data_IF_977126243711
#
_entry.id   IF_977126243711
#
_cell.length_a   1.000
_cell.length_b   1.000
_cell.length_c   1.000
_cell.angle_alpha   90.00
_cell.angle_beta   90.00
_cell.angle_gamma   90.00
#
_symmetry.space_group_name_H-M   'P 1'
#
loop_
_entity.id
_entity.type
_entity.pdbx_description
1 polymer ?
#
# COMPACT_ATOMS: atom_id res chain seq x y z
N UNK A 1 -34.36 -47.21 34.39
CA UNK A 1 -35.15 -47.35 33.73
C UNK A 1 -35.35 -46.16 33.12
N UNK A 2 -34.26 -45.20 32.80
CA UNK A 2 -34.11 -44.77 31.35
C UNK A 2 -34.82 -42.80 31.20
N UNK A 3 -34.58 -42.25 31.76
CA UNK A 3 -34.14 -41.09 31.02
C UNK A 3 -33.12 -40.67 30.03
N UNK A 4 -33.49 -40.39 29.44
CA UNK A 4 -32.53 -39.89 27.75
C UNK A 4 -33.00 -38.25 27.91
N UNK A 5 -31.59 -38.31 28.14
CA UNK A 5 -31.19 -36.44 27.87
C UNK A 5 -29.59 -36.01 27.10
N UNK A 6 -30.61 -36.57 25.98
CA UNK A 6 -29.92 -35.06 25.11
C UNK A 6 -28.39 -35.58 24.62
N UNK A 7 -27.69 -35.72 23.80
CA UNK A 7 -26.54 -35.68 23.22
C UNK A 7 -26.01 -34.28 23.19
N UNK A 8 -24.82 -33.32 23.77
CA UNK A 8 -24.80 -32.13 23.80
C UNK A 8 -23.87 -32.17 22.22
N UNK A 9 -23.99 -31.70 20.91
CA UNK A 9 -23.60 -31.84 19.86
C UNK A 9 -22.84 -30.40 20.28
N UNK A 10 -21.43 -30.70 20.24
CA UNK A 10 -20.78 -29.75 20.37
C UNK A 10 -20.74 -28.96 19.26
N UNK A 11 -21.36 -27.79 19.30
CA UNK A 11 -21.32 -25.83 17.98
C UNK A 11 -20.09 -26.13 17.93
N UNK A 12 -19.38 -26.76 16.91
CA UNK A 12 -18.04 -26.23 16.52
C UNK A 12 -18.40 -25.18 15.66
N UNK A 13 -17.49 -24.13 16.15
CA UNK A 13 -18.09 -22.49 15.72
C UNK A 13 -16.77 -22.70 15.05
N UNK A 14 -16.71 -22.94 13.94
CA UNK A 14 -15.34 -22.60 12.89
C UNK A 14 -16.23 -21.45 12.37
N UNK A 15 -15.42 -20.34 12.93
CA UNK A 15 -15.27 -19.03 12.44
C UNK A 15 -15.60 -18.86 10.67
N UNK A 16 -16.72 -18.84 10.36
CA UNK A 16 -16.36 -18.44 8.96
C UNK A 16 -16.11 -16.96 9.02
N UNK A 17 -15.15 -16.98 8.43
CA UNK A 17 -14.08 -16.18 7.71
C UNK A 17 -14.49 -15.60 6.60
N UNK A 18 -15.37 -14.70 6.87
CA UNK A 18 -16.04 -13.86 5.80
C UNK A 18 -14.60 -13.46 4.65
N UNK A 19 -14.48 -14.50 3.90
CA UNK A 19 -13.62 -14.10 2.65
C UNK A 19 -14.77 -13.26 1.60
N UNK A 20 -14.67 -11.81 1.99
CA UNK A 20 -15.22 -11.03 1.34
C UNK A 20 -14.44 -10.88 -0.36
N UNK A 21 -14.72 -11.44 -1.40
CA UNK A 21 -13.74 -11.17 -2.32
C UNK A 21 -13.73 -9.83 -3.03
N UNK A 22 -12.73 -9.56 -3.00
CA UNK A 22 -12.14 -8.20 -3.88
C UNK A 22 -13.21 -7.31 -5.10
N UNK A 23 -13.76 -8.17 -5.66
CA UNK A 23 -15.24 -7.86 -6.32
C UNK A 23 -16.40 -7.02 -5.38
N UNK A 24 -16.21 -7.58 -4.16
CA UNK A 24 -17.38 -7.18 -3.54
C UNK A 24 -16.80 -5.51 -2.33
N UNK A 25 -15.77 -5.07 -2.98
CA UNK A 25 -14.91 -3.72 -2.61
C UNK A 25 -14.96 -2.90 -3.17
N UNK A 26 -14.21 -3.62 -5.10
CA UNK A 26 -13.84 -2.89 -5.41
C UNK A 26 -14.85 -3.07 -7.44
N UNK A 27 -15.14 -1.72 -7.64
CA UNK A 27 -15.52 -1.78 -8.40
C UNK A 27 -14.41 -1.71 -9.59
N UNK A 28 -15.01 -2.47 -10.60
CA UNK A 28 -14.17 -2.63 -12.25
C UNK A 28 -14.24 -0.43 -12.72
N UNK A 29 -13.04 0.05 -12.54
CA UNK A 29 -13.12 1.53 -12.52
C UNK A 29 -12.33 1.31 -14.41
N UNK A 30 -13.68 2.27 -14.99
CA UNK A 30 -13.72 2.76 -16.51
C UNK A 30 -11.85 2.68 -16.96
N UNK A 31 -11.47 3.87 -16.21
CA UNK A 31 -10.36 4.64 -16.02
C UNK A 31 -9.13 3.96 -15.54
N UNK A 32 -7.58 3.57 -15.17
CA UNK A 32 -6.88 3.51 -13.99
C UNK A 32 -6.59 5.03 -13.18
N UNK A 33 -6.47 4.54 -11.59
CA UNK A 33 -6.23 5.71 -10.64
C UNK A 33 -5.33 6.33 -11.02
N UNK A 34 -5.69 7.68 -11.07
CA UNK A 34 -4.58 8.86 -10.99
C UNK A 34 -4.58 9.67 -12.62
N UNK A 35 -5.41 9.02 -12.93
CA UNK A 35 -6.23 9.76 -14.77
C UNK A 35 -6.50 10.98 -14.70
N UNK A 36 -6.19 11.56 -15.27
CA UNK A 36 -6.76 13.04 -15.28
C UNK A 36 -8.32 12.72 -16.39
N UNK A 37 -9.28 12.87 -16.24
CA UNK A 37 -10.67 13.27 -17.12
C UNK A 37 -11.11 13.96 -17.21
N UNK A 38 -10.33 15.41 -16.89
CA UNK A 38 -11.17 16.54 -17.48
C UNK A 38 -11.63 17.44 -16.40
N UNK A 39 -11.99 18.86 -16.66
CA UNK A 39 -12.91 19.17 -15.84
C UNK A 39 -14.15 18.98 -16.23
N UNK A 40 -15.43 19.05 -14.77
CA UNK A 40 -16.95 18.23 -15.24
C UNK A 40 -17.15 19.69 -15.87
N UNK A 41 -16.57 21.20 -16.39
CA UNK A 41 -17.70 22.36 -17.15
C UNK A 41 -16.19 22.06 -18.44
N UNK A 42 -16.50 21.59 -19.00
CA UNK A 42 -15.74 21.76 -20.62
C UNK A 42 -15.44 23.05 -21.26
N UNK A 43 -16.09 24.00 -20.88
CA UNK A 43 -16.54 25.13 -21.43
C UNK A 43 -14.89 26.13 -20.98
N UNK A 44 -14.56 25.81 -19.85
CA UNK A 44 -13.46 26.17 -19.26
C UNK A 44 -12.13 26.21 -19.97
N UNK A 45 -11.01 27.47 -19.74
CA UNK A 45 -10.38 27.81 -21.12
C UNK A 45 -9.33 25.82 -20.42
N UNK A 46 -8.60 25.59 -21.55
CA UNK A 46 -7.71 24.57 -21.33
C UNK A 46 -8.39 23.23 -21.22
N UNK A 47 -10.25 23.05 -21.51
CA UNK A 47 -10.32 22.07 -20.71
C UNK A 47 -9.49 20.68 -21.12
N UNK A 48 -9.25 20.48 -22.83
CA UNK A 48 -9.08 19.68 -23.17
C UNK A 48 -6.98 19.15 -23.07
N UNK A 49 -6.63 19.73 -21.94
CA UNK A 49 -5.26 19.63 -21.70
C UNK A 49 -5.03 19.00 -20.54
N UNK A 50 -3.85 18.09 -20.74
CA UNK A 50 -3.81 16.91 -19.22
C UNK A 50 -3.22 17.96 -18.41
N UNK A 51 -2.94 18.24 -17.42
CA UNK A 51 -2.08 19.33 -16.60
C UNK A 51 -0.90 18.11 -16.25
N UNK A 52 0.42 19.57 -16.38
CA UNK A 52 1.79 18.92 -16.06
C UNK A 52 1.72 17.79 -15.00
N UNK A 53 0.87 17.59 -13.99
CA UNK A 53 0.46 16.63 -13.02
C UNK A 53 0.36 15.16 -13.20
N UNK A 54 -0.31 15.14 -14.47
CA UNK A 54 -1.19 13.89 -14.40
C UNK A 54 -0.39 13.18 -16.18
N UNK A 55 0.74 13.71 -15.97
CA UNK A 55 1.56 13.27 -17.40
C UNK A 55 2.50 12.83 -16.97
N UNK A 56 2.86 11.72 -17.75
CA UNK A 56 4.30 10.71 -17.67
C UNK A 56 5.30 11.10 -17.23
N UNK A 57 6.40 10.78 -16.55
CA UNK A 57 7.29 11.53 -15.83
C UNK A 57 8.52 10.66 -15.62
N UNK A 58 9.94 10.39 -16.86
CA UNK A 58 10.83 9.87 -16.44
C UNK A 58 12.05 10.16 -16.00
N UNK A 59 12.44 9.43 -15.09
CA UNK A 59 13.74 9.56 -14.09
C UNK A 59 15.05 8.24 -14.53
N UNK A 60 15.88 9.03 -14.92
CA UNK A 60 16.69 8.18 -15.91
C UNK A 60 15.96 6.84 -16.68
N UNK A 61 15.89 5.84 -15.70
CA UNK A 61 15.47 4.35 -16.84
C UNK A 61 13.88 4.20 -15.97
N UNK A 62 13.33 4.71 -15.08
CA UNK A 62 12.09 4.74 -14.55
C UNK A 62 11.03 5.89 -14.87
N UNK A 63 10.23 4.97 -15.43
CA UNK A 63 8.87 5.88 -16.14
C UNK A 63 7.95 5.82 -15.03
N UNK A 64 6.86 6.99 -14.52
CA UNK A 64 6.19 7.44 -13.93
C UNK A 64 5.14 7.76 -14.63
N UNK A 65 3.94 6.78 -14.14
CA UNK A 65 2.56 7.22 -14.71
C UNK A 65 2.03 8.81 -14.64
N UNK A 66 2.28 9.20 -13.34
CA UNK A 66 1.69 10.75 -13.19
C UNK A 66 3.26 11.32 -12.11
N UNK A 67 2.92 12.82 -11.66
CA UNK A 67 4.27 13.61 -10.97
C UNK A 67 3.70 13.01 -9.55
N UNK A 68 2.80 12.96 -9.14
CA UNK A 68 2.17 12.77 -7.85
C UNK A 68 2.67 11.94 -6.95
N UNK A 69 3.99 12.21 -5.65
CA UNK A 69 4.85 11.68 -5.63
C UNK A 69 4.53 11.91 -3.87
N UNK A 70 4.26 10.73 -3.41
CA UNK A 70 4.03 10.59 -1.97
C UNK A 70 5.37 10.46 -1.24
N UNK A 71 5.95 11.40 -0.33
CA UNK A 71 7.24 11.62 0.45
C UNK A 71 7.89 10.32 1.72
N UNK A 72 8.44 10.38 2.22
CA UNK A 72 8.66 9.35 2.90
C UNK A 72 8.45 10.08 4.56
N UNK A 73 7.62 9.26 5.04
CA UNK A 73 6.42 9.51 6.26
C UNK A 73 7.15 9.16 7.52
N UNK A 74 7.43 9.14 8.22
CA UNK A 74 7.70 8.28 9.45
C UNK A 74 6.75 7.92 10.52
N UNK A 75 6.50 6.89 10.27
CA UNK A 75 4.69 6.62 11.25
C UNK A 75 4.94 5.61 12.60
N UNK A 76 5.81 5.46 13.00
CA UNK A 76 6.44 4.88 14.05
C UNK A 76 5.72 3.67 14.69
N UNK A 77 5.50 2.86 13.27
CA UNK A 77 4.48 1.87 13.73
C UNK A 77 5.14 0.34 13.68
N UNK A 78 6.23 -0.22 13.31
CA UNK A 78 7.24 -1.42 12.94
C UNK A 78 7.72 -1.76 14.29
N UNK A 79 7.44 -3.00 14.15
CA UNK A 79 8.36 -3.78 15.68
C UNK A 79 9.25 -4.23 14.92
N UNK A 80 10.72 -4.52 15.46
CA UNK A 80 11.82 -4.62 15.60
C UNK A 80 12.19 -4.35 14.07
N UNK A 81 12.52 -3.53 13.65
CA UNK A 81 12.37 -3.20 12.11
C UNK A 81 11.52 -3.36 11.07
N UNK A 82 11.09 -4.74 11.62
CA UNK A 82 9.45 -5.43 10.44
C UNK A 82 8.37 -4.31 9.98
N UNK A 83 8.19 -4.23 9.07
CA UNK A 83 7.35 -3.72 8.09
C UNK A 83 5.89 -5.00 8.42
N UNK A 84 5.02 -4.75 8.78
CA UNK A 84 3.24 -5.27 9.21
C UNK A 84 2.62 -5.10 8.08
N UNK A 85 1.33 -5.68 8.36
CA UNK A 85 -0.15 -5.21 7.70
C UNK A 85 0.01 -3.50 7.84
N UNK A 86 -0.22 -2.96 8.80
CA UNK A 86 0.07 -1.74 8.98
C UNK A 86 0.41 -1.05 7.31
N UNK A 87 1.63 -1.05 7.60
CA UNK A 87 2.25 -0.66 6.03
C UNK A 87 1.91 -1.22 5.23
N UNK A 88 1.75 -2.59 4.84
CA UNK A 88 0.72 -2.38 3.49
C UNK A 88 -0.48 -1.98 3.47
N UNK A 89 -0.97 -1.41 4.66
CA UNK A 89 -2.65 -0.57 4.16
C UNK A 89 -2.15 0.63 3.68
N UNK A 90 -0.99 0.98 4.85
CA UNK A 90 -0.73 2.69 4.57
C UNK A 90 0.00 3.08 3.31
N UNK A 91 0.70 2.11 2.88
CA UNK A 91 1.42 2.54 1.23
C UNK A 91 0.09 1.97 0.18
N UNK A 92 -0.24 0.98 0.48
CA UNK A 92 -1.13 0.26 -0.20
C UNK A 92 -2.15 1.37 -0.88
N UNK A 93 -3.02 1.54 0.19
CA UNK A 93 -3.52 3.22 0.38
C UNK A 93 -3.60 3.65 -1.04
N UNK A 94 -2.31 4.69 -0.84
CA UNK A 94 -1.50 5.60 -2.27
C UNK A 94 -1.71 4.81 -3.27
N UNK A 95 -1.06 3.73 -3.58
CA UNK A 95 -0.67 3.05 -4.77
C UNK A 95 -2.37 3.15 -5.54
N UNK A 96 -3.16 2.53 -4.56
CA UNK A 96 -4.93 2.34 -5.15
C UNK A 96 -5.56 4.16 -5.72
N UNK A 97 -5.12 4.97 -5.04
CA UNK A 97 -5.75 6.21 -5.54
C UNK A 97 -4.28 6.83 -6.45
N UNK A 98 -3.80 6.31 -7.11
CA UNK A 98 -2.97 6.25 -8.52
C UNK A 98 -1.98 7.64 -7.95
N UNK A 99 -1.09 7.20 -6.81
CA UNK A 99 0.08 8.20 -7.16
C UNK A 99 1.22 7.40 -7.85
N UNK A 100 2.31 8.09 -8.47
CA UNK A 100 3.21 7.39 -9.34
C UNK A 100 4.41 6.82 -8.87
N UNK A 101 4.63 7.34 -7.92
CA UNK A 101 5.72 6.83 -6.72
C UNK A 101 5.39 7.14 -5.60
N UNK A 102 5.97 6.19 -4.49
CA UNK A 102 5.62 6.02 -3.48
C UNK A 102 6.96 5.83 -2.57
N UNK A 103 7.35 6.36 -1.37
CA UNK A 103 8.74 6.36 -0.83
C UNK A 103 8.40 5.50 0.47
N UNK A 104 8.77 4.50 0.59
CA UNK A 104 8.70 4.48 2.41
C UNK A 104 9.33 5.09 3.29
N UNK A 105 8.93 5.01 4.37
CA UNK A 105 9.57 6.05 5.66
C UNK A 105 10.80 5.63 5.54
N UNK A 106 11.62 6.26 6.79
CA UNK A 106 12.57 6.24 6.83
C UNK A 106 13.32 4.91 7.40
N UNK A 107 14.02 4.20 6.85
CA UNK A 107 14.33 2.85 6.67
C UNK A 107 15.84 2.74 7.18
N UNK A 108 16.02 2.31 8.58
CA UNK A 108 17.21 2.33 8.78
C UNK A 108 18.28 0.94 8.47
N UNK A 109 19.55 1.11 8.26
CA UNK A 109 20.51 0.43 7.76
C UNK A 109 21.16 -0.69 8.30
N UNK A 110 20.37 -0.30 9.98
CA UNK A 110 21.33 -1.16 10.81
C UNK A 110 20.37 -1.30 12.22
N UNK A 111 20.28 -2.08 13.02
CA UNK A 111 18.96 -2.18 14.36
C UNK A 111 19.24 -0.78 15.08
N UNK A 112 20.75 -0.18 14.92
CA UNK A 112 21.14 0.88 15.84
C UNK A 112 21.06 2.12 15.37
N UNK A 113 20.93 2.26 14.07
CA UNK A 113 21.05 3.20 13.22
C UNK A 113 19.26 3.51 12.85
N UNK A 114 18.45 3.11 13.88
CA UNK A 114 16.92 3.91 13.66
C UNK A 114 16.72 5.25 14.98
N UNK A 115 15.89 5.97 14.19
CA UNK A 115 15.29 7.30 14.97
C UNK A 115 14.82 7.19 15.95
N UNK A 116 14.09 5.86 15.91
CA UNK A 116 12.97 5.54 17.21
C UNK A 116 12.81 3.85 16.98
N UNK A 117 12.74 3.14 18.74
CA UNK A 117 12.56 2.12 18.18
C UNK A 117 11.21 1.37 17.27
N UNK A 118 10.73 2.03 16.77
CA UNK A 118 9.64 1.71 16.04
C UNK A 118 9.68 2.05 14.39
N UNK A 119 10.91 2.34 14.33
CA UNK A 119 11.22 2.54 12.94
C UNK A 119 11.76 1.41 12.10
N UNK A 120 11.52 1.35 10.64
CA UNK A 120 11.14 0.17 10.04
C UNK A 120 12.93 0.09 9.90
N UNK A 121 13.14 -0.98 9.04
CA UNK A 121 14.54 -1.79 9.00
C UNK A 121 14.66 -2.28 7.44
N UNK A 122 16.00 -2.64 7.47
CA UNK A 122 16.51 -3.29 6.12
C UNK A 122 17.48 -4.11 6.23
N UNK A 123 18.26 -4.41 7.56
CA UNK A 123 19.48 -4.93 8.10
C UNK A 123 19.50 -6.24 7.97
N UNK A 124 18.28 -7.04 7.85
CA UNK A 124 18.54 -8.54 7.86
C UNK A 124 17.23 -8.97 6.89
N UNK A 125 17.77 -10.02 6.29
CA UNK A 125 17.41 -10.70 5.40
C UNK A 125 15.60 -11.29 5.32
N UNK A 126 15.12 -11.49 6.58
CA UNK A 126 14.15 -11.44 7.20
C UNK A 126 12.92 -10.44 7.22
N UNK A 127 13.43 -8.96 6.59
CA UNK A 127 12.53 -7.87 6.41
C UNK A 127 12.15 -7.76 4.11
N UNK A 128 13.00 -8.97 3.98
CA UNK A 128 12.47 -8.91 2.76
C UNK A 128 11.33 -9.28 2.25
N UNK A 129 10.61 -10.38 3.33
CA UNK A 129 9.43 -10.70 2.54
C UNK A 129 8.43 -9.80 2.61
N UNK A 130 8.02 -9.08 3.74
CA UNK A 130 7.26 -8.25 3.91
C UNK A 130 7.52 -7.14 2.63
N UNK A 131 8.06 -6.93 2.88
CA UNK A 131 8.69 -5.48 1.99
C UNK A 131 8.70 -5.73 0.55
N UNK A 132 8.81 -7.36 0.30
CA UNK A 132 8.48 -7.75 -1.28
C UNK A 132 7.00 -7.20 -1.74
N UNK A 133 6.36 -8.10 -0.70
CA UNK A 133 5.03 -8.55 -0.85
C UNK A 133 4.28 -6.74 -0.88
N UNK A 134 4.42 -6.10 -0.30
CA UNK A 134 4.41 -4.76 -0.42
C UNK A 134 4.34 -3.90 -1.62
N UNK A 135 5.94 -4.04 -2.15
CA UNK A 135 6.39 -3.61 -3.43
C UNK A 135 5.46 -4.08 -4.73
N UNK A 136 5.15 -5.67 -4.78
CA UNK A 136 4.68 -6.24 -5.87
C UNK A 136 3.03 -5.75 -5.40
N UNK A 137 2.68 -5.81 -4.66
CA UNK A 137 0.82 -4.86 -4.47
C UNK A 137 1.06 -3.84 -4.97
N UNK A 138 2.19 -2.90 -4.96
CA UNK A 138 2.45 -1.73 -5.27
C UNK A 138 2.54 -1.47 -6.78
N UNK A 139 3.23 -2.35 -7.54
CA UNK A 139 3.50 -2.63 -8.61
C UNK A 139 2.13 -2.68 -9.48
N UNK A 140 1.42 -4.30 -8.91
CA UNK A 140 0.19 -4.48 -9.50
C UNK A 140 -0.90 -3.26 -9.62
N UNK A 141 -0.76 -1.72 -8.52
CA UNK A 141 -1.65 -1.21 -9.04
C UNK A 141 -0.49 0.37 -10.18
N UNK A 142 0.37 0.02 -10.67
CA UNK A 142 0.61 0.70 -11.67
C UNK A 142 1.40 1.71 -10.95
N UNK A 143 1.72 1.79 -9.70
CA UNK A 143 2.77 2.83 -8.88
C UNK A 143 4.14 2.07 -8.95
N UNK A 144 5.28 2.95 -8.41
CA UNK A 144 6.40 2.68 -8.30
C UNK A 144 7.02 2.56 -6.55
N UNK A 145 7.73 1.74 -6.08
CA UNK A 145 8.49 1.82 -4.84
C UNK A 145 9.30 2.74 -4.78
N UNK A 146 10.17 3.17 -3.90
CA UNK A 146 11.21 3.47 -3.33
C UNK A 146 11.31 3.74 -1.83
N UNK A 147 12.58 3.76 -1.20
CA UNK A 147 12.90 3.58 0.18
C UNK A 147 13.84 5.00 0.22
N UNK A 148 13.60 5.09 1.96
CA UNK A 148 14.48 6.64 2.08
C UNK A 148 15.25 5.55 3.29
N UNK A 149 16.08 5.13 2.84
CA UNK A 149 17.98 5.11 3.96
C UNK A 149 17.84 6.11 4.73
N UNK A 150 18.04 5.49 5.82
CA UNK A 150 18.16 6.42 7.30
C UNK A 150 19.30 5.99 8.17
N UNK A 151 19.74 6.94 9.07
CA UNK A 151 21.07 6.27 9.89
C UNK A 151 20.95 7.69 10.88
N UNK A 152 20.68 7.35 12.48
CA UNK A 152 21.07 8.47 13.05
C UNK A 152 22.07 8.65 14.61
#
# INVERSE_FOLDING_TARGET
MSSDLGSTTKHNAREECYRYSQEQFMIEQPVAPGTYLGPVDTSAPDADKVPLLFQPFQIKDLVLANRVIVAPMCMYSSKDGFMSMFHAVHLGSFAVHGAGLIIAEATAVEPRGRISPQDVGIWSDDHIHKIKEIADFIHAQGSKMGIQLAHA
#
